data_IF_824628053085
#
_entry.id   IF_824628053085
#
_cell.length_a   1.000
_cell.length_b   1.000
_cell.length_c   1.000
_cell.angle_alpha   90.00
_cell.angle_beta   90.00
_cell.angle_gamma   90.00
#
_symmetry.space_group_name_H-M   'P 1'
#
loop_
_entity.id
_entity.type
_entity.pdbx_description
1 polymer ?
#
# COMPACT_ATOMS: atom_id res chain seq x y z
N UNK A 1 49.03 -42.94 -27.63
CA UNK A 1 49.43 -44.19 -26.66
C UNK A 1 48.06 -44.90 -26.33
N UNK A 2 47.96 -45.81 -26.54
CA UNK A 2 46.82 -47.10 -26.69
C UNK A 2 46.03 -47.48 -25.54
N UNK A 3 45.11 -47.65 -25.44
CA UNK A 3 44.07 -48.32 -24.94
C UNK A 3 43.73 -48.56 -23.11
N UNK A 4 42.87 -48.74 -22.49
CA UNK A 4 41.33 -49.59 -23.23
C UNK A 4 40.05 -49.60 -22.55
N UNK A 5 39.21 -50.21 -23.09
CA UNK A 5 37.67 -50.57 -23.13
C UNK A 5 37.76 -51.50 -22.23
N UNK A 6 36.21 -51.65 -21.18
CA UNK A 6 35.34 -53.28 -21.07
C UNK A 6 34.13 -52.40 -20.13
N UNK A 7 32.89 -52.03 -20.92
CA UNK A 7 31.38 -52.15 -20.45
C UNK A 7 31.56 -53.43 -20.19
N UNK A 8 29.94 -54.26 -20.08
CA UNK A 8 28.72 -53.72 -19.93
C UNK A 8 27.66 -54.29 -18.44
N UNK A 9 26.54 -53.97 -18.27
CA UNK A 9 25.41 -54.54 -18.82
C UNK A 9 24.31 -53.96 -18.16
N UNK A 10 23.16 -53.30 -19.92
CA UNK A 10 21.70 -53.64 -19.37
C UNK A 10 21.10 -52.55 -18.80
N UNK A 11 20.20 -51.95 -18.43
CA UNK A 11 19.42 -51.66 -19.76
C UNK A 11 17.91 -50.54 -18.97
N UNK A 12 17.27 -49.71 -19.64
CA UNK A 12 17.06 -49.10 -21.28
C UNK A 12 16.42 -48.17 -20.97
N UNK A 13 16.74 -47.15 -22.04
CA UNK A 13 15.94 -46.77 -22.42
C UNK A 13 14.48 -45.81 -22.58
N UNK A 14 14.39 -44.47 -23.04
CA UNK A 14 14.87 -43.47 -23.86
C UNK A 14 13.97 -42.48 -23.58
N UNK A 15 14.45 -41.19 -23.57
CA UNK A 15 14.32 -39.87 -24.44
C UNK A 15 13.02 -39.28 -23.82
N UNK A 16 13.58 -37.76 -23.13
CA UNK A 16 13.64 -36.58 -23.87
C UNK A 16 13.08 -35.83 -25.00
N UNK A 17 12.46 -34.61 -24.60
CA UNK A 17 12.82 -33.15 -25.13
C UNK A 17 12.66 -32.03 -24.37
N UNK A 18 13.93 -31.51 -24.54
CA UNK A 18 14.29 -30.28 -24.05
C UNK A 18 13.54 -28.71 -24.37
N UNK A 19 13.60 -28.41 -23.01
CA UNK A 19 13.19 -26.99 -23.55
C UNK A 19 14.17 -25.89 -22.46
N UNK A 20 14.67 -25.10 -22.93
CA UNK A 20 15.80 -24.13 -22.51
C UNK A 20 15.34 -23.10 -22.17
N UNK A 21 15.19 -22.98 -20.18
CA UNK A 21 15.07 -21.83 -19.74
C UNK A 21 16.37 -21.33 -18.69
N UNK A 22 16.96 -20.76 -18.31
CA UNK A 22 18.27 -20.85 -16.96
C UNK A 22 17.41 -20.38 -16.15
N UNK A 23 17.19 -21.17 -15.23
CA UNK A 23 16.82 -21.06 -13.41
C UNK A 23 17.90 -20.76 -13.18
N UNK A 24 18.04 -19.19 -12.30
CA UNK A 24 19.10 -18.79 -11.59
C UNK A 24 18.39 -19.24 -10.18
N UNK A 25 18.64 -20.65 -9.56
CA UNK A 25 18.98 -21.15 -8.36
C UNK A 25 19.14 -19.70 -7.28
N UNK A 26 17.90 -19.07 -6.38
CA UNK A 26 18.78 -18.32 -5.65
C UNK A 26 18.95 -19.46 -4.19
N UNK A 27 19.59 -19.51 -3.61
CA UNK A 27 20.07 -19.78 -2.46
C UNK A 27 19.32 -18.99 -1.56
N UNK A 28 17.95 -19.66 -0.96
CA UNK A 28 18.02 -19.39 0.57
C UNK A 28 18.75 -19.36 1.63
N UNK A 29 19.53 -18.02 1.62
CA UNK A 29 20.48 -18.11 2.95
C UNK A 29 19.54 -17.84 4.15
N UNK A 30 19.92 -18.35 4.66
CA UNK A 30 18.97 -18.63 6.13
C UNK A 30 19.68 -17.15 7.08
N UNK A 31 18.87 -15.92 6.36
CA UNK A 31 18.89 -15.13 7.39
C UNK A 31 18.18 -14.20 9.11
N UNK A 32 19.15 -15.44 9.62
CA UNK A 32 18.91 -15.34 11.18
C UNK A 32 19.73 -13.78 11.67
N UNK A 33 18.77 -12.78 11.46
CA UNK A 33 18.63 -11.43 12.22
C UNK A 33 18.89 -11.62 13.63
N UNK A 34 19.78 -11.32 13.88
CA UNK A 34 19.99 -10.82 15.54
C UNK A 34 18.65 -9.84 15.64
N UNK A 35 17.73 -9.86 16.52
CA UNK A 35 17.08 -8.64 16.61
C UNK A 35 17.32 -7.53 17.75
N UNK A 36 18.13 -6.64 17.20
CA UNK A 36 18.25 -5.21 17.90
C UNK A 36 16.68 -4.88 18.23
N UNK A 37 16.87 -4.54 19.26
CA UNK A 37 15.36 -3.75 19.98
C UNK A 37 15.66 -2.50 19.20
N UNK A 38 15.00 -2.56 18.26
CA UNK A 38 15.25 -1.25 17.60
C UNK A 38 13.41 -0.63 18.40
N UNK A 39 13.74 0.49 19.00
CA UNK A 39 12.64 1.46 20.31
C UNK A 39 11.57 2.40 18.64
N UNK A 40 10.05 1.52 19.14
CA UNK A 40 9.48 2.31 18.22
C UNK A 40 9.56 3.95 18.85
N UNK A 41 9.65 5.01 17.78
CA UNK A 41 9.60 6.05 18.45
C UNK A 41 8.38 6.51 17.29
N UNK A 42 7.20 7.33 18.46
CA UNK A 42 6.28 7.91 17.68
C UNK A 42 6.89 9.14 17.44
N UNK A 43 7.00 9.56 16.50
CA UNK A 43 6.74 11.19 16.02
C UNK A 43 6.48 12.32 17.21
N UNK A 44 6.93 13.03 16.96
CA UNK A 44 6.14 14.53 17.69
C UNK A 44 5.13 14.75 17.30
N UNK A 45 4.19 14.88 17.09
CA UNK A 45 3.28 15.76 16.96
C UNK A 45 3.05 16.97 17.00
N UNK A 46 3.72 17.55 15.80
CA UNK A 46 4.06 18.75 15.55
C UNK A 46 2.41 19.86 15.94
N UNK A 47 2.79 20.80 16.34
CA UNK A 47 1.21 21.65 16.36
C UNK A 47 0.77 22.24 15.11
N UNK A 48 -0.35 22.10 14.48
CA UNK A 48 -0.45 22.51 13.25
C UNK A 48 0.35 23.90 12.76
N UNK A 49 1.36 23.98 12.37
CA UNK A 49 1.46 25.32 11.77
C UNK A 49 0.97 25.73 10.42
N UNK A 50 -0.65 26.11 10.78
CA UNK A 50 -1.16 26.80 9.87
C UNK A 50 -1.13 28.14 9.99
N UNK A 51 -0.02 28.47 9.67
CA UNK A 51 0.48 29.90 8.92
C UNK A 51 0.24 28.71 6.97
N UNK A 52 0.02 30.19 6.36
CA UNK A 52 -0.85 30.03 4.92
C UNK A 52 0.90 29.05 4.40
N UNK A 53 1.10 27.53 3.89
CA UNK A 53 2.16 27.28 3.89
C UNK A 53 2.27 27.59 2.35
N UNK A 54 3.10 27.97 1.83
CA UNK A 54 3.44 28.51 0.64
C UNK A 54 4.21 27.05 -0.21
N UNK A 55 3.36 26.24 -0.21
CA UNK A 55 3.62 25.08 -1.14
C UNK A 55 2.71 24.34 -1.57
N UNK A 56 2.70 23.30 -2.10
CA UNK A 56 2.29 22.03 -2.59
C UNK A 56 1.76 21.19 -0.94
N UNK A 57 0.86 20.56 -0.61
CA UNK A 57 0.74 19.84 -0.08
C UNK A 57 0.35 18.21 -0.32
N UNK A 58 0.75 17.24 0.53
CA UNK A 58 0.04 16.04 0.33
C UNK A 58 -0.89 15.69 1.38
N UNK A 59 -2.13 15.13 1.07
CA UNK A 59 -2.99 14.34 1.76
C UNK A 59 -3.39 12.99 1.44
N UNK A 60 -3.39 12.30 2.02
CA UNK A 60 -3.40 10.56 2.34
C UNK A 60 -4.81 10.30 2.76
N UNK A 61 -5.24 9.47 2.36
CA UNK A 61 -7.13 8.90 2.67
C UNK A 61 -6.55 7.19 2.36
N UNK A 62 -7.69 6.54 3.09
CA UNK A 62 -7.45 4.89 2.50
C UNK A 62 -9.34 4.92 3.31
N UNK A 63 -9.22 3.35 2.74
CA UNK A 63 -10.52 2.94 3.37
C UNK A 63 -11.63 3.67 3.39
N UNK A 64 -12.07 4.34 1.89
CA UNK A 64 -13.05 5.45 1.51
C UNK A 64 -14.88 4.90 2.28
N UNK A 65 -14.48 3.32 1.33
CA UNK A 65 -16.02 2.71 1.42
C UNK A 65 -17.05 2.98 1.13
N UNK A 66 -17.07 3.92 -0.35
CA UNK A 66 -18.37 4.78 -0.78
C UNK A 66 -19.03 4.01 -1.17
N UNK A 67 -19.57 2.88 -1.18
CA UNK A 67 -20.56 2.10 -1.25
C UNK A 67 -21.91 2.61 0.11
N UNK A 68 -21.07 2.68 1.45
CA UNK A 68 -21.88 3.64 2.27
C UNK A 68 -22.26 4.93 1.97
N UNK A 69 -23.41 5.04 2.22
CA UNK A 69 -24.01 6.12 1.19
C UNK A 69 -22.89 7.59 1.98
N UNK A 70 -22.94 7.33 3.41
CA UNK A 70 -22.62 8.55 4.61
C UNK A 70 -21.09 8.86 3.97
N UNK A 71 -20.58 7.68 3.68
CA UNK A 71 -18.88 8.25 2.98
C UNK A 71 -19.19 8.84 1.90
N UNK A 72 -19.74 8.63 1.11
CA UNK A 72 -20.08 9.53 -0.42
C UNK A 72 -20.53 10.53 -0.07
N UNK A 73 -21.29 10.98 0.91
CA UNK A 73 -21.93 12.17 1.16
C UNK A 73 -20.69 12.87 1.58
N UNK A 74 -19.91 12.95 2.74
CA UNK A 74 -18.72 13.02 2.91
C UNK A 74 -18.07 13.57 1.76
N UNK A 75 -17.05 12.42 1.04
CA UNK A 75 -16.53 13.14 -0.28
C UNK A 75 -17.32 13.90 -1.10
N UNK A 76 -18.49 14.04 -1.73
CA UNK A 76 -19.11 15.20 -2.10
C UNK A 76 -18.66 16.64 -1.76
N UNK A 77 -18.92 16.67 -0.04
CA UNK A 77 -19.02 17.35 0.74
C UNK A 77 -17.49 18.33 0.66
N UNK A 78 -16.47 17.55 -0.08
CA UNK A 78 -15.59 17.77 0.68
C UNK A 78 -15.23 18.95 -0.62
N UNK A 79 -14.46 20.35 0.09
CA UNK A 79 -14.18 21.72 -0.80
C UNK A 79 -13.99 21.63 -2.61
N UNK A 80 -14.10 22.21 -3.40
CA UNK A 80 -14.04 22.25 -4.63
C UNK A 80 -12.73 23.64 -4.83
N UNK A 81 -12.61 24.11 -3.99
CA UNK A 81 -11.45 25.52 -3.80
C UNK A 81 -10.14 24.81 -3.02
N UNK A 82 -10.40 24.64 -2.00
CA UNK A 82 -9.44 24.62 -0.80
C UNK A 82 -8.19 23.74 -0.92
N UNK A 83 -8.39 22.55 -2.49
CA UNK A 83 -7.25 21.81 -2.40
C UNK A 83 -6.82 21.69 -4.14
N UNK A 84 -7.34 22.66 -4.57
CA UNK A 84 -7.02 22.26 -5.88
C UNK A 84 -5.64 22.62 -6.20
N UNK A 85 -4.68 22.68 -5.46
CA UNK A 85 -3.22 22.91 -5.77
C UNK A 85 -2.40 22.04 -4.85
N UNK A 86 -3.22 20.79 -4.61
CA UNK A 86 -2.37 19.85 -3.38
C UNK A 86 -2.48 18.29 -4.25
N UNK A 87 -2.06 17.75 -3.70
CA UNK A 87 -1.53 16.21 -4.23
C UNK A 87 -2.44 15.21 -3.09
N UNK A 88 -3.33 14.51 -3.77
CA UNK A 88 -3.95 13.19 -2.47
C UNK A 88 -3.65 11.69 -3.06
N UNK A 89 -2.73 11.23 -2.23
CA UNK A 89 -2.62 9.65 -1.44
C UNK A 89 -4.06 8.96 -1.42
N UNK A 90 -4.67 8.06 -2.54
CA UNK A 90 -5.13 7.19 -1.83
C UNK A 90 -5.23 5.62 -2.11
N UNK A 91 -4.76 5.05 -0.65
CA UNK A 91 -3.98 4.29 -0.33
C UNK A 91 -5.23 2.81 -0.15
N UNK A 92 -6.00 2.92 -0.94
CA UNK A 92 -6.88 1.73 -1.44
C UNK A 92 -8.20 1.80 -0.58
N UNK A 93 -9.05 0.78 -0.94
CA UNK A 93 -10.40 0.20 -0.54
C UNK A 93 -11.48 1.42 -0.62
N UNK A 94 -11.58 2.28 -1.35
CA UNK A 94 -12.47 3.27 -2.50
C UNK A 94 -13.37 2.60 -2.74
N UNK A 95 -14.14 1.80 -3.17
CA UNK A 95 -15.37 0.92 -3.16
C UNK A 95 -15.27 -0.01 -4.03
N UNK A 96 -16.50 -0.86 -3.40
CA UNK A 96 -16.73 -2.28 -3.79
C UNK A 96 -17.19 -1.90 -5.01
N UNK A 97 -18.24 -1.57 -5.61
CA UNK A 97 -18.54 -1.44 -6.94
C UNK A 97 -18.07 -0.75 -8.09
N UNK A 98 -17.76 -1.02 -9.08
CA UNK A 98 -17.42 0.00 -9.99
C UNK A 98 -17.91 1.57 -10.43
N UNK A 99 -19.25 1.75 -10.63
CA UNK A 99 -19.76 2.65 -10.23
C UNK A 99 -19.91 3.69 -9.71
N UNK A 100 -19.30 3.24 -8.02
CA UNK A 100 -18.72 4.20 -6.87
C UNK A 100 -17.69 4.36 -6.88
N UNK A 101 -17.01 3.75 -7.34
CA UNK A 101 -15.49 4.15 -7.78
C UNK A 101 -15.51 4.96 -8.24
N UNK A 102 -15.79 4.75 -9.32
CA UNK A 102 -15.53 6.08 -10.72
C UNK A 102 -16.30 6.69 -10.19
N UNK A 103 -17.26 7.05 -9.57
CA UNK A 103 -17.98 8.45 -9.22
C UNK A 103 -16.84 9.28 -7.80
N UNK A 104 -17.07 8.60 -7.29
CA UNK A 104 -15.69 9.12 -5.93
C UNK A 104 -14.34 9.49 -6.36
N UNK A 105 -13.56 8.35 -7.45
CA UNK A 105 -12.24 9.47 -8.14
C UNK A 105 -12.63 10.26 -8.96
N UNK A 106 -13.60 10.59 -9.57
CA UNK A 106 -14.14 11.80 -10.39
C UNK A 106 -13.83 12.49 -9.22
N UNK A 107 -14.95 12.67 -8.65
CA UNK A 107 -15.22 14.08 -7.61
C UNK A 107 -13.71 14.28 -6.62
N UNK A 108 -12.46 13.27 -6.52
CA UNK A 108 -11.73 13.85 -6.05
C UNK A 108 -10.58 14.52 -6.92
N UNK A 109 -11.15 13.87 -8.29
CA UNK A 109 -9.77 14.36 -9.15
C UNK A 109 -10.31 15.64 -9.52
N UNK A 110 -11.90 16.04 -9.42
CA UNK A 110 -12.40 17.87 -9.45
C UNK A 110 -11.30 18.43 -8.56
N UNK A 111 -11.40 18.07 -7.16
CA UNK A 111 -10.99 18.46 -5.69
C UNK A 111 -9.69 19.16 -5.61
N UNK A 112 -9.03 17.70 -6.00
CA UNK A 112 -6.99 18.00 -6.06
C UNK A 112 -6.95 18.19 -7.39
N UNK A 113 -5.49 18.85 -7.26
CA UNK A 113 -4.45 19.02 -8.60
C UNK A 113 -3.68 17.51 -8.89
N UNK A 114 -3.72 16.70 -8.47
CA UNK A 114 -2.79 15.49 -8.69
C UNK A 114 -3.84 14.15 -7.55
N UNK A 115 -4.52 13.08 -7.71
CA UNK A 115 -4.94 12.02 -7.32
C UNK A 115 -3.94 10.73 -7.39
N UNK A 116 -3.37 9.94 -6.58
CA UNK A 116 -2.53 8.96 -6.72
C UNK A 116 -3.77 8.18 -6.00
N UNK A 117 -3.13 6.66 -6.64
CA UNK A 117 -4.41 5.39 -6.60
C UNK A 117 -3.34 4.38 -6.25
N UNK A 118 -3.60 3.26 -5.49
CA UNK A 118 -3.44 1.73 -5.29
C UNK A 118 -4.16 0.99 -4.79
N UNK A 119 -4.72 0.15 -5.53
CA UNK A 119 -5.95 -0.92 -4.97
C UNK A 119 -5.94 -1.12 -4.00
N UNK A 120 -6.96 -1.35 -3.03
CA UNK A 120 -7.26 -2.37 -1.80
C UNK A 120 -7.89 -3.59 -2.18
N UNK A 121 -8.05 -4.63 -1.37
CA UNK A 121 -9.44 -5.58 -0.99
C UNK A 121 -10.57 -5.39 -1.83
N UNK A 122 -11.30 -4.68 -1.03
CA UNK A 122 -12.63 -4.14 -1.33
C UNK A 122 -12.85 -3.81 -2.42
N UNK A 123 -11.71 -2.97 -3.50
CA UNK A 123 -11.91 -2.60 -4.69
C UNK A 123 -11.86 -4.10 -5.55
N UNK A 124 -11.82 -4.93 -4.70
CA UNK A 124 -11.36 -5.97 -5.77
C UNK A 124 -12.20 -7.44 -5.87
N UNK A 125 -13.47 -6.64 -4.70
CA UNK A 125 -14.43 -8.23 -4.71
C UNK A 125 -15.54 -8.31 -5.81
N UNK A 126 -15.91 -8.93 -5.71
CA UNK A 126 -16.63 -9.59 -7.33
C UNK A 126 -17.97 -9.84 -7.24
N UNK A 127 -18.50 -9.62 -6.00
CA UNK A 127 -19.46 -10.09 -5.24
C UNK A 127 -21.24 -9.38 -5.31
N UNK A 128 -21.17 -7.98 -5.53
CA UNK A 128 -21.80 -6.64 -5.81
C UNK A 128 -22.13 -6.95 -7.25
N UNK A 129 -21.80 -6.63 -8.28
CA UNK A 129 -21.81 -6.39 -9.60
C UNK A 129 -22.30 -7.55 -10.43
N UNK A 130 -23.59 -7.04 -10.87
CA UNK A 130 -24.43 -7.44 -11.53
C UNK A 130 -23.95 -8.82 -12.96
N UNK A 131 -22.38 -7.96 -13.35
CA UNK A 131 -21.90 -8.77 -14.22
C UNK A 131 -21.19 -10.19 -13.88
N UNK A 132 -22.03 -11.47 -14.41
CA UNK A 132 -21.44 -12.58 -14.83
C UNK A 132 -20.35 -12.63 -15.55
N UNK A 133 -19.08 -13.09 -15.09
CA UNK A 133 -17.62 -13.46 -15.06
C UNK A 133 -16.68 -12.73 -15.45
N UNK A 134 -16.58 -11.65 -14.23
CA UNK A 134 -15.51 -10.92 -13.82
C UNK A 134 -14.66 -11.57 -13.03
N UNK A 135 -13.34 -11.57 -12.94
CA UNK A 135 -12.52 -12.23 -11.65
C UNK A 135 -12.27 -11.22 -11.56
N UNK A 136 -11.31 -10.73 -10.38
CA UNK A 136 -10.91 -9.96 -9.43
C UNK A 136 -9.41 -9.26 -10.29
N UNK A 137 -8.96 -9.52 -11.35
CA UNK A 137 -7.76 -9.36 -11.98
C UNK A 137 -8.46 -8.67 -12.85
N UNK A 138 -9.34 -8.77 -13.56
CA UNK A 138 -10.11 -8.01 -14.71
C UNK A 138 -10.94 -7.14 -14.47
N UNK A 139 -11.26 -7.20 -12.84
CA UNK A 139 -11.75 -5.76 -12.37
C UNK A 139 -10.52 -4.70 -12.12
N UNK A 140 -9.63 -5.37 -11.73
CA UNK A 140 -8.58 -4.21 -11.23
C UNK A 140 -8.25 -3.94 -12.48
N UNK A 141 -7.86 -4.53 -13.68
CA UNK A 141 -7.68 -4.04 -15.32
C UNK A 141 -8.61 -2.70 -15.66
N UNK A 142 -10.26 -3.33 -15.43
CA UNK A 142 -10.97 -2.04 -15.62
C UNK A 142 -10.83 -0.76 -14.21
N UNK A 143 -10.79 -1.12 -12.90
CA UNK A 143 -10.19 0.22 -12.45
C UNK A 143 -8.82 1.15 -12.78
N UNK A 144 -7.94 0.29 -13.34
CA UNK A 144 -6.92 1.34 -13.51
C UNK A 144 -7.37 2.08 -14.82
N UNK A 145 -8.19 1.57 -15.62
CA UNK A 145 -8.27 1.70 -17.01
C UNK A 145 -9.26 3.76 -16.82
N UNK A 146 -9.98 2.92 -15.77
CA UNK A 146 -10.75 4.52 -15.36
C UNK A 146 -10.09 5.29 -14.73
N UNK A 147 -8.78 5.02 -13.56
CA UNK A 147 -8.24 5.96 -13.45
C UNK A 147 -7.38 6.74 -14.22
N UNK A 148 -6.63 6.13 -15.38
CA UNK A 148 -6.39 6.56 -16.55
C UNK A 148 -7.35 7.52 -17.56
N UNK A 149 -8.15 7.50 -17.73
CA UNK A 149 -9.25 8.06 -18.23
C UNK A 149 -10.01 9.04 -17.57
N UNK A 150 -9.69 9.25 -16.08
CA UNK A 150 -10.18 10.31 -15.20
C UNK A 150 -8.81 11.48 -14.70
N UNK A 151 -7.65 10.41 -15.18
CA UNK A 151 -6.07 11.18 -15.04
C UNK A 151 -5.77 11.04 -13.56
N UNK A 152 -6.52 10.17 -12.86
CA UNK A 152 -5.68 9.36 -11.55
C UNK A 152 -4.63 8.99 -11.84
N UNK A 153 -3.27 9.19 -10.88
CA UNK A 153 -2.36 8.29 -11.20
C UNK A 153 -1.93 6.93 -10.49
N UNK A 154 -1.19 6.26 -11.59
CA UNK A 154 -1.09 4.91 -10.73
C UNK A 154 0.50 4.68 -10.79
N UNK A 155 1.39 5.07 -11.41
CA UNK A 155 2.55 4.99 -11.74
C UNK A 155 3.31 6.03 -10.84
N UNK A 156 4.92 5.88 -10.42
CA UNK A 156 5.85 6.90 -9.99
C UNK A 156 5.27 8.62 -10.99
N UNK A 157 5.62 9.18 -9.74
CA UNK A 157 6.01 10.69 -10.26
C UNK A 157 6.94 11.55 -9.43
N UNK A 158 7.72 12.44 -9.96
CA UNK A 158 8.62 13.23 -9.41
C UNK A 158 7.71 14.59 -9.57
N UNK A 159 7.59 15.72 -8.52
CA UNK A 159 6.78 16.65 -8.52
C UNK A 159 7.83 17.67 -7.45
N UNK A 160 8.68 18.74 -7.64
CA UNK A 160 9.22 19.95 -6.83
C UNK A 160 9.88 18.77 -5.89
N UNK A 161 10.75 17.93 -6.29
CA UNK A 161 11.62 17.29 -5.49
C UNK A 161 10.76 16.39 -4.95
N UNK A 162 9.76 16.39 -4.62
CA UNK A 162 9.14 15.12 -3.99
C UNK A 162 8.88 13.98 -5.08
N UNK A 163 9.43 12.87 -4.61
CA UNK A 163 9.02 11.43 -5.29
C UNK A 163 7.76 10.68 -4.35
N UNK A 164 6.74 10.40 -5.71
CA UNK A 164 5.65 9.91 -4.96
C UNK A 164 5.93 8.36 -5.57
N UNK A 165 5.55 7.57 -5.02
CA UNK A 165 6.05 5.72 -5.55
C UNK A 165 4.63 5.14 -5.02
N UNK A 166 3.25 5.38 -5.83
CA UNK A 166 2.38 4.15 -5.87
C UNK A 166 3.04 2.72 -5.64
N UNK A 167 2.25 1.74 -4.33
CA UNK A 167 3.01 0.21 -5.04
C UNK A 167 2.08 -0.68 -4.83
N UNK A 168 1.60 -1.24 -5.61
CA UNK A 168 0.65 -2.44 -5.85
C UNK A 168 1.29 -3.45 -4.96
N UNK A 169 0.52 -4.07 -3.93
CA UNK A 169 0.65 -5.26 -2.96
C UNK A 169 -0.53 -6.07 -3.08
N UNK A 170 -0.57 -7.15 -2.05
CA UNK A 170 -1.72 -7.61 -1.46
C UNK A 170 -0.62 -8.72 -0.28
N UNK A 171 -1.69 -9.41 0.54
CA UNK A 171 -0.83 -10.06 1.65
C UNK A 171 -0.60 -11.74 1.41
N UNK A 172 -0.17 -12.52 2.39
CA UNK A 172 -0.01 -13.85 2.60
C UNK A 172 0.03 -14.09 3.73
N UNK A 173 -0.94 -15.47 4.21
CA UNK A 173 -0.51 -16.11 5.84
C UNK A 173 0.41 -16.14 6.09
N UNK A 174 1.45 -16.53 5.76
CA UNK A 174 2.82 -16.67 6.21
C UNK A 174 3.24 -15.38 7.05
N UNK A 175 2.84 -14.05 6.55
CA UNK A 175 3.56 -12.65 6.64
C UNK A 175 3.19 -12.85 8.82
N UNK A 176 2.47 -13.49 9.12
CA UNK A 176 2.05 -14.03 10.23
C UNK A 176 2.85 -14.54 11.31
N UNK A 177 4.02 -13.73 11.79
CA UNK A 177 5.43 -14.55 12.07
C UNK A 177 5.48 -15.06 13.69
N UNK A 178 3.86 -14.49 14.53
CA UNK A 178 3.98 -14.56 15.98
C UNK A 178 3.00 -16.02 16.14
N UNK A 179 3.35 -16.63 17.46
CA UNK A 179 2.59 -18.53 17.62
C UNK A 179 1.32 -18.37 17.48
N UNK A 180 0.40 -18.78 16.98
CA UNK A 180 -1.34 -18.90 16.78
C UNK A 180 -1.41 -19.15 18.43
N UNK A 181 -2.37 -18.49 18.96
CA UNK A 181 -3.52 -18.40 20.16
C UNK A 181 -4.32 -19.78 19.87
N UNK A 182 -3.40 -20.70 21.26
CA UNK A 182 -4.28 -21.80 21.37
C UNK A 182 -5.49 -22.40 22.63
N UNK A 183 -6.15 -23.11 22.92
CA UNK A 183 -7.38 -23.06 23.83
C UNK A 183 -8.56 -22.40 24.00
N UNK A 184 -8.48 -21.24 22.77
CA UNK A 184 -9.76 -20.81 22.30
C UNK A 184 -10.70 -20.60 21.01
N UNK A 185 -11.63 -20.97 20.79
CA UNK A 185 -12.38 -21.16 19.63
C UNK A 185 -12.72 -19.51 18.83
N UNK A 186 -11.56 -19.60 17.87
CA UNK A 186 -11.13 -18.36 16.88
C UNK A 186 -11.47 -18.83 15.59
N UNK A 187 -12.60 -18.39 15.09
CA UNK A 187 -13.45 -18.62 13.57
C UNK A 187 -11.59 -18.50 12.61
N UNK A 188 -11.79 -19.50 11.60
CA UNK A 188 -10.99 -19.78 10.72
C UNK A 188 -11.15 -18.13 9.63
N UNK A 189 -10.00 -18.16 8.79
CA UNK A 189 -9.74 -17.07 7.30
C UNK A 189 -10.90 -17.20 7.05
N UNK A 190 -11.37 -17.92 6.34
CA UNK A 190 -13.02 -18.00 5.04
C UNK A 190 -13.87 -17.29 6.17
N UNK A 191 -13.85 -17.43 7.18
CA UNK A 191 -15.25 -17.46 7.91
C UNK A 191 -14.98 -15.88 8.82
N UNK A 192 -13.94 -15.30 8.65
CA UNK A 192 -13.76 -13.56 9.14
C UNK A 192 -13.22 -12.90 8.13
N UNK A 193 -12.84 -13.23 7.28
CA UNK A 193 -11.82 -12.40 5.65
C UNK A 193 -13.05 -12.93 4.90
N UNK A 194 -13.63 -11.69 3.90
CA UNK A 194 -14.54 -12.10 3.13
C UNK A 194 -13.67 -11.93 1.73
N UNK A 195 -12.82 -11.63 1.55
CA UNK A 195 -11.69 -11.88 0.19
C UNK A 195 -11.67 -13.39 -0.36
N UNK A 196 -11.95 -13.89 1.06
CA UNK A 196 -11.99 -15.76 0.43
C UNK A 196 -13.06 -15.73 -0.22
N UNK A 197 -14.16 -15.05 -0.39
CA UNK A 197 -15.52 -15.21 -1.22
C UNK A 197 -15.41 -14.31 -1.70
N UNK A 198 -15.27 -13.11 -2.17
CA UNK A 198 -15.80 -12.35 -2.40
C UNK A 198 -14.46 -12.16 -4.03
N UNK A 199 -13.52 -12.36 -3.39
CA UNK A 199 -12.35 -11.94 -4.85
C UNK A 199 -12.20 -13.42 -5.18
N UNK A 200 -12.41 -13.53 -6.66
CA UNK A 200 -12.42 -14.70 -8.10
C UNK A 200 -11.49 -14.25 -8.69
N UNK A 201 -10.26 -15.44 -7.86
CA UNK A 201 -8.66 -15.07 -8.56
C UNK A 201 -8.38 -16.49 -9.38
N UNK A 202 -7.71 -16.26 -10.75
CA UNK A 202 -7.37 -17.50 -11.35
C UNK A 202 -7.02 -18.62 -10.58
N UNK A 203 -6.98 -19.36 -10.98
CA UNK A 203 -6.24 -20.86 -10.45
C UNK A 203 -5.17 -21.28 -10.01
N UNK A 204 -4.38 -20.00 -10.49
CA UNK A 204 -3.01 -20.16 -9.97
C UNK A 204 -2.57 -19.32 -8.65
N UNK A 205 -3.21 -18.97 -8.39
CA UNK A 205 -3.60 -17.59 -7.60
C UNK A 205 -4.03 -18.27 -6.06
N UNK A 206 -3.97 -17.93 -4.79
CA UNK A 206 -4.55 -18.30 -3.49
C UNK A 206 -4.04 -17.20 -2.27
N UNK A 207 -4.83 -17.19 -1.91
CA UNK A 207 -5.19 -16.01 -0.85
C UNK A 207 -4.17 -16.30 0.96
N UNK A 208 -4.10 -17.98 0.41
CA UNK A 208 -3.63 -19.02 1.81
C UNK A 208 -2.10 -18.60 1.40
N UNK A 209 -1.24 -18.50 0.27
CA UNK A 209 0.07 -18.60 0.06
C UNK A 209 0.64 -17.28 -0.49
N UNK A 210 2.27 -17.12 -1.31
CA UNK A 210 2.51 -15.79 -1.63
C UNK A 210 2.12 -15.21 -3.27
N UNK A 211 1.51 -16.31 -3.73
CA UNK A 211 1.51 -16.04 -4.89
C UNK A 211 0.92 -14.77 -5.42
N UNK A 212 -0.39 -14.37 -4.71
CA UNK A 212 -0.87 -13.00 -5.17
C UNK A 212 0.29 -11.93 -4.55
N UNK A 213 1.23 -12.16 -3.41
CA UNK A 213 1.65 -10.79 -3.10
C UNK A 213 2.83 -10.39 -4.02
N UNK A 214 3.37 -12.00 -4.61
CA UNK A 214 4.46 -12.04 -5.71
C UNK A 214 4.32 -11.39 -6.92
N UNK A 215 2.43 -11.91 -7.38
CA UNK A 215 1.65 -10.90 -8.73
C UNK A 215 2.17 -9.38 -8.62
N UNK A 216 1.28 -8.95 -7.26
CA UNK A 216 1.04 -7.82 -7.41
C UNK A 216 2.33 -7.27 -7.09
N UNK A 217 3.49 -7.82 -6.59
CA UNK A 217 4.79 -7.24 -6.13
C UNK A 217 5.69 -6.75 -7.97
N UNK A 218 5.72 -7.94 -8.86
CA UNK A 218 6.04 -7.43 -10.15
C UNK A 218 5.22 -6.71 -10.97
N UNK A 219 3.74 -6.56 -10.59
CA UNK A 219 3.56 -5.24 -11.52
C UNK A 219 3.89 -4.09 -11.06
N UNK A 220 4.89 -3.88 -10.24
CA UNK A 220 5.88 -2.40 -10.26
C UNK A 220 7.05 -2.47 -10.97
N UNK A 221 7.41 -3.65 -11.15
CA UNK A 221 8.88 -3.73 -11.89
C UNK A 221 8.63 -2.71 -13.34
N UNK A 222 7.68 -2.76 -13.61
CA UNK A 222 7.01 -1.51 -15.01
C UNK A 222 7.66 -0.54 -14.75
N UNK A 223 7.95 -0.09 -13.32
CA UNK A 223 8.21 1.45 -12.75
C UNK A 223 9.37 1.91 -12.83
N UNK A 224 10.52 0.80 -12.52
CA UNK A 224 11.87 0.70 -11.92
C UNK A 224 12.67 1.47 -12.59
N UNK A 225 12.41 2.50 -13.39
CA UNK A 225 13.53 3.36 -14.28
C UNK A 225 13.56 4.65 -13.56
N UNK A 226 12.23 5.30 -13.19
CA UNK A 226 11.20 6.16 -12.78
C UNK A 226 11.48 6.14 -11.41
N UNK A 227 11.82 4.98 -10.74
CA UNK A 227 12.20 4.73 -9.51
C UNK A 227 13.55 5.34 -9.25
N UNK A 228 14.15 4.83 -10.15
CA UNK A 228 15.88 4.96 -10.15
C UNK A 228 15.75 6.65 -10.29
N UNK A 229 15.19 6.99 -11.04
CA UNK A 229 15.13 8.01 -11.77
C UNK A 229 14.86 9.35 -10.11
N UNK A 230 13.52 8.79 -9.17
CA UNK A 230 13.37 9.12 -8.06
C UNK A 230 14.12 9.23 -7.10
N UNK A 231 14.79 7.82 -7.34
CA UNK A 231 16.14 7.85 -6.28
C UNK A 231 17.27 8.61 -5.84
N UNK A 232 17.97 9.22 -7.50
CA UNK A 232 18.53 10.30 -7.74
C UNK A 232 18.59 11.53 -7.58
N UNK A 233 16.81 11.79 -8.16
CA UNK A 233 16.95 13.56 -8.13
C UNK A 233 15.63 14.06 -6.42
N UNK A 234 15.06 13.35 -6.18
CA UNK A 234 14.12 13.43 -5.07
C UNK A 234 15.00 13.37 -3.94
N UNK A 235 14.66 15.25 -3.34
CA UNK A 235 15.01 15.54 -2.07
C UNK A 235 14.25 14.43 -1.23
N UNK A 236 12.91 14.35 -1.22
CA UNK A 236 11.68 13.54 -0.32
C UNK A 236 10.94 12.04 -0.70
N UNK A 237 11.32 10.75 -0.70
CA UNK A 237 10.34 10.17 -1.42
C UNK A 237 8.98 9.81 -0.51
N UNK A 238 8.05 9.81 -0.71
CA UNK A 238 6.56 8.65 -0.25
C UNK A 238 6.68 7.78 -1.18
N UNK A 239 6.27 6.38 -0.49
CA UNK A 239 5.59 5.45 -1.21
C UNK A 239 4.34 5.21 -0.39
N UNK A 240 3.60 4.46 -1.05
CA UNK A 240 2.37 4.36 -0.56
C UNK A 240 1.64 2.57 -1.14
N UNK A 241 1.20 2.09 -0.35
CA UNK A 241 0.12 1.03 -0.67
C UNK A 241 -0.88 0.46 0.08
N UNK A 242 -1.56 -0.13 0.04
CA UNK A 242 -2.86 -0.49 0.94
C UNK A 242 -2.61 -1.63 1.80
N UNK A 243 -1.91 -2.56 1.81
CA UNK A 243 -1.59 -3.63 2.97
C UNK A 243 -0.49 -2.90 3.53
N UNK A 244 0.07 -3.45 4.73
CA UNK A 244 1.13 -3.26 5.41
C UNK A 244 2.04 -4.38 5.24
N UNK A 245 3.67 -3.50 5.47
CA UNK A 245 4.42 -3.62 4.72
C UNK A 245 5.54 -4.35 6.09
N UNK A 246 5.32 -4.49 7.34
CA UNK A 246 5.67 -4.83 8.21
C UNK A 246 4.59 -5.09 9.43
N UNK A 247 5.23 -6.12 9.99
CA UNK A 247 4.16 -6.68 11.36
C UNK A 247 3.77 -6.09 12.39
N UNK A 248 5.48 -5.67 12.80
CA UNK A 248 4.86 -4.26 13.80
C UNK A 248 4.29 -2.70 14.09
N UNK A 249 4.04 -2.91 12.77
CA UNK A 249 2.71 -2.01 12.34
C UNK A 249 1.48 -2.57 12.74
N UNK A 250 0.81 -3.26 13.10
CA UNK A 250 -0.21 -3.96 13.68
C UNK A 250 0.11 -4.50 15.17
N UNK A 251 -0.90 -4.23 16.38
CA UNK A 251 -0.79 -4.91 17.49
C UNK A 251 -0.84 -6.50 17.53
N UNK A 252 0.22 -6.80 18.79
CA UNK A 252 0.50 -7.76 19.28
C UNK A 252 -1.15 -8.93 18.85
N UNK A 253 -0.83 -10.22 18.43
CA UNK A 253 -2.37 -11.19 18.39
C UNK A 253 -3.30 -11.21 19.75
N UNK A 254 -2.52 -11.36 20.64
CA UNK A 254 -3.34 -11.05 22.01
C UNK A 254 -4.39 -9.67 22.31
N UNK A 255 -4.02 -8.93 22.00
CA UNK A 255 -4.34 -7.39 21.82
C UNK A 255 -5.79 -7.33 20.65
N UNK A 256 -5.74 -8.26 19.69
CA UNK A 256 -6.79 -7.92 18.80
C UNK A 256 -7.83 -8.67 19.06
N UNK A 257 -8.89 -8.42 18.68
CA UNK A 257 -10.35 -8.61 18.55
C UNK A 257 -10.52 -9.86 17.52
N UNK A 258 -9.70 -10.24 16.24
CA UNK A 258 -9.72 -11.40 15.66
C UNK A 258 -7.90 -11.43 15.34
N UNK A 259 -7.59 -12.84 16.82
CA UNK A 259 -6.00 -12.93 16.47
C UNK A 259 -5.05 -13.94 15.54
N UNK A 260 -6.47 -14.02 14.45
CA UNK A 260 -5.73 -14.47 12.88
C UNK A 260 -5.59 -13.18 11.91
N UNK A 261 -6.17 -11.97 12.83
CA UNK A 261 -5.76 -11.04 11.58
C UNK A 261 -4.66 -10.69 10.45
N UNK A 262 -3.29 -10.54 11.87
CA UNK A 262 -2.01 -10.53 10.80
C UNK A 262 -1.53 -11.20 9.61
N UNK A 263 -2.28 -12.59 9.21
CA UNK A 263 -2.46 -13.69 8.63
C UNK A 263 -2.83 -12.85 7.05
N UNK A 264 -3.75 -11.75 7.07
CA UNK A 264 -4.12 -11.08 6.27
C UNK A 264 -4.05 -9.44 6.15
N UNK A 265 -3.05 -9.19 6.29
CA UNK A 265 -2.81 -7.26 6.14
C UNK A 265 -1.40 -6.91 5.29
N UNK A 266 -0.60 -8.25 5.13
CA UNK A 266 0.87 -7.35 4.61
C UNK A 266 1.43 -8.83 4.28
N UNK A 267 2.73 -8.00 3.34
CA UNK A 267 3.47 -8.76 3.28
C UNK A 267 4.97 -8.47 3.29
N UNK A 268 5.92 -9.41 3.42
CA UNK A 268 7.23 -9.27 3.43
C UNK A 268 8.28 -8.83 1.90
N UNK A 269 7.53 -9.47 0.81
CA UNK A 269 8.00 -8.65 0.01
C UNK A 269 7.94 -7.08 -0.67
N UNK A 270 6.46 -6.49 0.12
CA UNK A 270 6.44 -4.97 0.02
C UNK A 270 7.46 -4.85 0.61
N UNK A 271 8.03 -5.32 2.35
CA UNK A 271 9.22 -4.60 2.89
C UNK A 271 10.47 -4.74 2.32
N UNK A 272 10.47 -5.72 1.61
CA UNK A 272 11.88 -5.55 0.44
C UNK A 272 11.82 -4.59 -0.22
N UNK A 273 10.86 -4.31 -0.95
CA UNK A 273 10.60 -3.31 -2.24
C UNK A 273 10.35 -1.78 -1.83
N UNK A 274 10.14 -1.76 -0.60
CA UNK A 274 9.73 -0.43 0.14
C UNK A 274 11.72 -0.57 0.50
N UNK A 275 12.34 -1.31 1.02
CA UNK A 275 13.94 -1.22 1.35
C UNK A 275 14.67 -0.74 0.50
N UNK A 276 14.38 -1.33 -0.91
CA UNK A 276 15.02 -1.33 -2.22
C UNK A 276 14.93 -0.10 -2.58
N UNK A 277 13.49 0.68 -2.46
CA UNK A 277 13.56 2.19 -2.53
C UNK A 277 14.24 3.48 -1.68
N UNK A 278 14.04 2.85 -0.63
CA UNK A 278 14.22 4.11 0.74
C UNK A 278 15.69 3.61 1.25
N UNK A 279 16.38 2.48 0.99
CA UNK A 279 17.54 2.04 1.47
C UNK A 279 17.25 1.12 2.88
N UNK A 280 18.03 0.52 3.56
CA UNK A 280 17.89 -0.62 3.96
C UNK A 280 18.27 -0.08 5.74
N UNK A 281 18.48 1.35 5.82
CA UNK A 281 18.59 1.84 6.92
C UNK A 281 17.50 3.28 7.24
N UNK A 282 16.80 3.71 5.90
CA UNK A 282 16.02 4.84 5.97
C UNK A 282 16.87 5.80 5.40
N UNK A 283 16.01 7.08 5.49
CA UNK A 283 16.44 8.36 5.93
C UNK A 283 15.26 8.86 6.65
N UNK A 284 15.50 10.26 7.18
CA UNK A 284 14.40 10.98 7.77
C UNK A 284 13.81 11.23 6.97
N UNK A 285 13.40 11.23 5.42
CA UNK A 285 12.58 12.05 4.35
C UNK A 285 12.11 10.77 4.00
N UNK A 286 12.13 9.57 4.47
CA UNK A 286 11.60 8.50 3.85
C UNK A 286 10.45 8.32 4.69
N UNK A 287 8.97 8.38 4.10
CA UNK A 287 8.10 8.42 4.71
C UNK A 287 7.26 6.66 3.54
N UNK A 288 6.32 6.08 4.21
CA UNK A 288 5.56 4.88 3.72
C UNK A 288 4.05 5.35 4.19
N UNK A 289 3.63 5.19 3.31
CA UNK A 289 2.04 5.47 3.67
C UNK A 289 0.89 4.00 3.36
N UNK A 290 0.03 3.39 4.41
CA UNK A 290 -0.87 2.35 4.21
C UNK A 290 -2.21 2.53 4.75
N UNK A 291 -2.89 1.47 4.01
CA UNK A 291 -4.39 1.37 4.59
C UNK A 291 -4.61 0.01 6.03
N UNK A 292 -5.84 -0.39 5.46
CA UNK A 292 -6.63 -1.54 5.17
C UNK A 292 -7.00 -2.09 7.12
N UNK A 293 -6.26 -2.21 7.98
CA UNK A 293 -6.60 -2.59 9.34
C UNK A 293 -7.17 -1.57 9.88
N UNK A 294 -7.85 -0.22 9.27
CA UNK A 294 -8.47 0.56 10.05
C UNK A 294 -7.84 1.11 11.24
N UNK A 295 -6.45 0.63 11.83
CA UNK A 295 -5.92 1.18 13.06
C UNK A 295 -5.31 2.43 12.64
N UNK A 296 -5.31 3.63 13.56
CA UNK A 296 -4.29 4.42 13.54
C UNK A 296 -3.18 4.39 14.17
N UNK A 297 -2.14 4.28 12.78
CA UNK A 297 -0.47 4.26 13.55
C UNK A 297 0.30 5.50 12.61
N UNK A 298 1.25 5.83 13.73
CA UNK A 298 2.28 6.77 13.19
C UNK A 298 3.40 6.27 14.30
N UNK A 299 4.11 5.97 13.05
CA UNK A 299 5.87 5.26 14.13
C UNK A 299 7.03 5.41 13.22
N UNK A 300 8.03 5.78 13.89
CA UNK A 300 9.36 5.50 12.95
C UNK A 300 10.05 4.67 13.31
N UNK A 301 10.46 3.52 12.26
CA UNK A 301 11.30 2.33 12.61
C UNK A 301 12.21 2.31 11.54
N UNK A 302 13.57 2.23 11.88
CA UNK A 302 14.53 2.10 11.11
C UNK A 302 14.57 3.41 10.14
N UNK A 303 14.63 4.50 10.89
CA UNK A 303 14.28 6.02 10.27
C UNK A 303 13.63 6.27 9.21
N UNK A 304 12.64 5.02 8.66
CA UNK A 304 11.16 5.75 7.80
C UNK A 304 10.22 5.68 8.57
N UNK A 305 9.64 7.18 8.30
CA UNK A 305 8.05 7.11 9.14
C UNK A 305 6.97 6.13 8.78
N UNK A 306 6.47 5.80 9.27
CA UNK A 306 5.38 4.81 9.03
C UNK A 306 3.86 5.19 9.25
N UNK A 307 3.19 5.91 8.20
CA UNK A 307 2.22 6.07 8.80
C UNK A 307 0.64 5.50 8.22
N UNK A 308 -0.20 5.19 8.74
CA UNK A 308 -1.65 4.56 8.42
C UNK A 308 -2.94 5.56 8.58
N UNK A 309 -3.25 5.44 7.52
CA UNK A 309 -4.56 6.91 7.09
C UNK A 309 -5.76 5.87 7.64
N UNK A 310 -6.18 6.62 8.74
CA UNK A 310 -7.43 5.88 8.92
C UNK A 310 -8.84 6.18 7.73
N UNK A 311 -10.05 5.34 7.89
CA UNK A 311 -11.14 4.98 7.52
C UNK A 311 -12.03 6.50 8.14
N UNK A 312 -12.86 6.94 7.17
CA UNK A 312 -14.20 7.75 7.74
C UNK A 312 -15.06 7.66 8.76
N UNK A 313 -15.29 6.28 8.43
CA UNK A 313 -16.04 5.62 10.03
C UNK A 313 -16.13 6.06 11.18
N UNK A 314 -14.93 5.58 11.56
CA UNK A 314 -14.09 6.84 12.99
C UNK A 314 -14.29 8.12 12.77
N UNK A 315 -14.37 8.84 12.23
CA UNK A 315 -14.81 10.58 12.06
C UNK A 315 -16.16 10.50 12.21
N UNK A 316 -17.22 9.71 11.49
CA UNK A 316 -17.97 9.94 11.74
C UNK A 316 -18.98 9.61 13.03
N UNK A 317 -18.42 8.25 13.87
CA UNK A 317 -18.82 7.69 14.88
C UNK A 317 -18.31 9.09 16.04
N UNK A 318 -17.66 9.68 15.97
CA UNK A 318 -17.83 11.24 17.09
C UNK A 318 -18.53 12.12 16.78
N UNK A 319 -19.87 11.83 15.90
CA UNK A 319 -20.28 12.66 15.56
C UNK A 319 -21.83 12.86 16.04
N UNK A 320 -21.85 12.27 17.21
CA UNK A 320 -23.23 11.65 18.09
C UNK A 320 -23.47 12.61 18.98
N UNK A 321 -24.32 13.54 18.67
CA UNK A 321 -25.11 14.65 20.29
C UNK A 321 -25.13 15.95 20.13
N UNK A 322 -25.72 16.63 19.28
CA UNK A 322 -25.77 18.05 20.24
C UNK A 322 -25.06 18.99 19.72
N UNK A 323 -25.64 20.25 18.76
CA UNK A 323 -25.47 21.54 18.75
C UNK A 323 -23.81 22.41 18.69
N UNK A 324 -23.83 21.82 16.92
CA UNK A 324 -22.68 23.15 16.60
C UNK A 324 -22.24 23.54 15.02
N UNK A 325 -22.51 24.18 14.22
CA UNK A 325 -22.45 24.60 12.91
C UNK A 325 -21.59 24.10 12.10
N UNK A 326 -22.07 23.32 10.77
CA UNK A 326 -21.65 22.34 9.72
C UNK A 326 -20.49 22.59 8.51
N UNK A 327 -20.25 23.28 9.27
CA UNK A 327 -18.87 24.22 7.88
C UNK A 327 -17.31 24.24 8.14
N UNK A 328 -17.11 23.09 8.92
CA UNK A 328 -15.77 22.25 9.21
C UNK A 328 -15.58 21.19 9.07
N UNK A 329 -16.34 20.11 8.81
CA UNK A 329 -16.41 19.06 8.66
C UNK A 329 -14.93 18.40 8.04
N UNK A 330 -13.86 18.41 8.60
CA UNK A 330 -12.67 17.41 8.39
C UNK A 330 -11.01 18.32 8.92
N UNK A 331 -10.86 18.05 10.26
CA UNK A 331 -9.74 18.27 10.22
C UNK A 331 -8.36 17.03 10.03
N UNK A 332 -7.99 17.49 8.80
CA UNK A 332 -7.21 16.30 7.96
C UNK A 332 -5.06 16.79 8.85
N UNK A 333 -4.88 15.40 8.91
CA UNK A 333 -4.03 15.41 9.22
C UNK A 333 -2.85 15.61 7.97
N UNK A 334 -2.48 16.72 7.41
CA UNK A 334 -1.44 16.87 6.40
C UNK A 334 0.05 16.50 6.61
N UNK A 335 0.39 15.66 6.06
CA UNK A 335 1.66 15.30 5.78
C UNK A 335 3.10 16.25 5.74
N UNK A 336 3.13 17.15 6.56
CA UNK A 336 4.50 17.64 6.11
C UNK A 336 4.72 19.27 5.36
N UNK A 337 5.19 20.27 6.20
CA UNK A 337 5.33 21.72 4.98
C UNK A 337 6.45 22.01 3.84
N UNK A 338 6.27 22.90 3.63
CA UNK A 338 6.68 23.51 1.82
C UNK A 338 8.16 22.80 1.98
N UNK A 339 8.63 22.42 0.77
CA UNK A 339 9.93 22.20 -0.03
C UNK A 339 10.13 23.51 -0.71
N UNK A 340 11.03 24.54 0.20
CA UNK A 340 11.25 25.58 -0.68
C UNK A 340 12.70 25.73 -1.45
N UNK A 341 13.68 25.75 -2.37
CA UNK A 341 14.76 26.10 -2.88
C UNK A 341 15.73 27.02 -1.60
N UNK A 342 16.65 26.64 -1.23
CA UNK A 342 17.43 26.91 -0.53
C UNK A 342 18.45 28.31 -1.87
N UNK A 343 18.27 29.24 -1.51
CA UNK A 343 19.12 29.88 -2.40
C UNK A 343 20.14 30.83 -1.33
N UNK A 344 21.20 30.55 -1.56
CA UNK A 344 22.13 31.34 -1.20
C UNK A 344 22.18 32.90 -1.28
N UNK A 345 21.80 33.56 -0.35
CA UNK A 345 22.98 34.97 -0.84
C UNK A 345 24.03 35.07 0.48
N UNK A 346 25.30 35.19 -0.03
CA UNK A 346 26.08 35.82 0.68
C UNK A 346 25.64 37.22 0.87
N UNK A 347 26.46 37.60 2.16
CA UNK A 347 26.59 39.10 2.20
C UNK A 347 27.85 39.13 3.11
N UNK A 348 28.77 39.58 2.89
CA UNK A 348 29.99 40.14 3.45
C UNK A 348 30.05 41.72 3.84
N UNK A 349 30.58 41.41 5.51
CA UNK A 349 31.21 43.04 5.79
C UNK A 349 30.54 44.07 6.72
N UNK A 350 30.69 44.00 7.26
CA UNK A 350 31.18 45.05 8.73
C UNK A 350 30.83 44.38 9.92
#
# INVERSE_FOLDING_TARGET
MVVGFIHPCMGLSLKHVHSNYPQKQITFGTYRREIRRNCIRRPRILPNAFGEAVGMRVFVLSDLHTDYMENMIWVKCLSTVRYKKDVLLVAGDVAETYENFVLTMSLLKDRFEHVFYVPGNHDLWCRREGEDNLDSLEKLNKLLDACRRLGVLTNPMIMDGLGIIPLFSWYHESFDKEKDITGFRIPSLEMACKDFHACKWPEKFSNRDSSLALYFDAMNEKNQDVVKAIQRTGSQIITFSHFLPRQELCPEKRMLFYPNLPKIIGSDLLEIRIRAIHGLTGSALACHVFGHTHFCWDAVLDSIRWHQSKDLSGLMAKNGAEDRNPLDCGHWNALWGSVGPTTTVAERDS
#
